data_IF_413235328286
#
_entry.id   IF_413235328286
#
_cell.length_a   1.000
_cell.length_b   1.000
_cell.length_c   1.000
_cell.angle_alpha   90.00
_cell.angle_beta   90.00
_cell.angle_gamma   90.00
#
_symmetry.space_group_name_H-M   'P 1'
#
loop_
_entity.id
_entity.type
_entity.pdbx_description
1 polymer ?
#
# COMPACT_ATOMS: atom_id res chain seq x y z
N UNK A 1 9.09 -12.63 -8.19
CA UNK A 1 8.37 -13.66 -8.28
C UNK A 1 6.85 -13.80 -8.64
N UNK A 2 6.43 -14.16 -9.81
CA UNK A 2 5.02 -14.35 -9.79
C UNK A 2 4.29 -15.14 -8.80
N UNK A 3 3.69 -15.23 -8.07
CA UNK A 3 3.06 -16.16 -6.79
C UNK A 3 2.12 -16.90 -7.55
N UNK A 4 1.27 -16.70 -8.49
CA UNK A 4 0.80 -17.68 -9.42
C UNK A 4 1.16 -18.81 -10.45
N UNK A 5 2.34 -18.31 -10.90
CA UNK A 5 3.29 -18.89 -12.10
C UNK A 5 4.32 -19.75 -11.17
N UNK A 6 4.65 -19.06 -10.00
CA UNK A 6 6.07 -19.49 -9.14
C UNK A 6 7.26 -18.87 -9.73
N UNK A 7 7.08 -17.99 -11.57
CA UNK A 7 8.17 -17.90 -12.12
C UNK A 7 9.06 -16.91 -11.15
N UNK A 8 10.16 -16.69 -11.56
CA UNK A 8 10.84 -15.29 -10.93
C UNK A 8 11.14 -14.75 -12.26
N UNK A 9 11.31 -13.81 -12.02
CA UNK A 9 11.23 -12.59 -13.37
C UNK A 9 11.95 -11.30 -13.47
N UNK A 10 12.79 -11.08 -13.51
CA UNK A 10 13.13 -9.65 -13.83
C UNK A 10 12.44 -8.53 -14.62
N UNK A 11 12.09 -7.94 -13.46
CA UNK A 11 11.36 -6.23 -13.75
C UNK A 11 11.69 -5.04 -13.61
N UNK A 12 11.42 -4.58 -14.60
CA UNK A 12 11.86 -2.74 -14.30
C UNK A 12 10.58 -2.16 -13.88
N UNK A 13 10.95 -1.07 -13.07
CA UNK A 13 9.71 -0.21 -12.50
C UNK A 13 8.34 -0.39 -12.55
N UNK A 14 8.47 0.06 -14.30
CA UNK A 14 7.89 0.01 -15.55
C UNK A 14 6.91 -1.20 -15.70
N UNK A 15 6.93 -2.29 -15.28
CA UNK A 15 6.51 -3.41 -15.78
C UNK A 15 4.98 -3.52 -15.35
N UNK A 16 3.99 -4.48 -15.70
CA UNK A 16 2.55 -4.03 -15.63
C UNK A 16 1.98 -4.46 -13.60
N UNK A 17 3.07 -5.29 -13.11
CA UNK A 17 2.54 -5.98 -11.91
C UNK A 17 3.10 -4.40 -10.75
N UNK A 18 3.55 -3.27 -10.82
CA UNK A 18 3.68 -2.63 -10.82
C UNK A 18 3.42 -1.09 -11.47
N UNK A 19 2.58 -1.42 -12.20
CA UNK A 19 2.08 0.21 -12.85
C UNK A 19 0.36 -0.41 -13.22
N UNK A 20 -0.52 -0.37 -12.24
CA UNK A 20 -1.55 -0.47 -11.93
C UNK A 20 -2.75 1.11 -12.49
N UNK A 21 -3.86 0.56 -13.52
CA UNK A 21 -4.84 1.79 -13.90
C UNK A 21 -5.34 2.43 -12.77
N UNK A 22 -5.47 3.82 -12.80
CA UNK A 22 -5.89 4.99 -11.99
C UNK A 22 -7.05 4.47 -11.43
N UNK A 23 -7.01 3.84 -10.24
CA UNK A 23 -8.18 3.36 -8.97
C UNK A 23 -8.72 4.07 -8.30
N UNK A 24 -8.39 5.61 -8.38
CA UNK A 24 -8.67 6.81 -7.30
C UNK A 24 -9.14 8.15 -8.30
N UNK A 25 -9.61 8.91 -7.87
CA UNK A 25 -9.61 10.41 -7.96
C UNK A 25 -8.58 10.73 -8.04
N UNK A 26 -8.37 12.24 -8.75
CA UNK A 26 -7.17 13.12 -8.25
C UNK A 26 -6.89 13.73 -7.11
N UNK A 27 -7.93 14.25 -6.11
CA UNK A 27 -8.40 14.84 -5.38
C UNK A 27 -7.90 13.42 -4.47
N UNK A 28 -8.24 12.62 -4.29
CA UNK A 28 -7.68 11.61 -3.24
C UNK A 28 -6.44 11.33 -3.25
N UNK A 29 -6.12 11.27 -4.41
CA UNK A 29 -3.85 10.61 -4.60
C UNK A 29 -2.96 11.88 -3.82
N UNK A 30 -4.00 13.27 -4.64
CA UNK A 30 -2.85 14.38 -3.79
C UNK A 30 -3.42 15.09 -2.60
N UNK A 31 -4.74 14.86 -1.95
CA UNK A 31 -5.30 15.76 -0.52
C UNK A 31 -4.99 14.60 0.32
N UNK A 32 -5.10 13.48 0.09
CA UNK A 32 -5.04 12.17 1.18
C UNK A 32 -3.87 11.01 1.55
N UNK A 33 -3.37 10.66 -0.09
CA UNK A 33 -2.44 9.64 0.46
C UNK A 33 -1.21 10.18 0.04
N UNK A 34 -1.05 11.43 -0.56
CA UNK A 34 0.54 11.60 -0.96
C UNK A 34 1.10 12.44 0.40
N UNK A 35 -0.02 13.10 1.31
CA UNK A 35 0.44 13.87 2.73
C UNK A 35 0.93 12.53 3.58
N UNK A 36 0.25 11.25 3.95
CA UNK A 36 0.70 10.55 4.51
C UNK A 36 1.72 9.81 4.15
N UNK A 37 2.26 9.11 2.53
CA UNK A 37 3.35 8.76 1.85
C UNK A 37 4.78 9.38 2.65
N UNK A 38 4.29 11.07 2.35
CA UNK A 38 5.17 11.99 2.59
C UNK A 38 6.00 11.93 4.20
N UNK A 39 4.58 11.83 4.94
CA UNK A 39 5.21 11.77 6.13
C UNK A 39 5.68 10.15 6.54
N UNK A 40 4.97 9.46 6.38
CA UNK A 40 5.94 8.13 6.31
C UNK A 40 7.40 8.00 5.59
N UNK A 41 7.35 8.36 4.53
CA UNK A 41 8.87 8.81 3.92
C UNK A 41 9.62 9.29 4.83
N UNK A 42 9.53 10.41 5.56
CA UNK A 42 10.40 10.90 6.49
C UNK A 42 10.73 9.77 7.31
N UNK A 43 9.96 9.02 8.06
CA UNK A 43 10.16 8.31 9.34
C UNK A 43 11.07 6.98 8.47
N UNK A 44 10.76 6.61 8.02
CA UNK A 44 11.79 5.63 6.87
C UNK A 44 12.82 5.95 6.52
N UNK A 45 13.36 7.12 6.20
CA UNK A 45 14.56 7.48 6.16
C UNK A 45 15.16 7.85 6.87
N UNK A 46 14.28 8.02 8.33
CA UNK A 46 15.04 8.22 9.53
C UNK A 46 15.55 6.89 10.07
N UNK A 47 14.65 5.91 10.02
CA UNK A 47 15.15 3.99 10.18
C UNK A 47 16.07 3.84 9.68
N UNK A 48 16.38 3.81 8.20
CA UNK A 48 17.14 3.45 7.59
C UNK A 48 18.38 4.46 7.71
N UNK A 49 18.62 5.15 7.51
CA UNK A 49 19.70 6.07 8.44
C UNK A 49 20.22 5.76 9.75
N UNK A 50 20.19 4.30 9.74
CA UNK A 50 21.13 3.92 10.67
C UNK A 50 21.76 4.29 12.36
N UNK A 51 20.93 5.68 12.72
CA UNK A 51 21.53 5.97 13.90
C UNK A 51 19.89 5.46 14.93
N UNK A 52 20.58 5.19 16.36
CA UNK A 52 19.15 5.16 17.61
C UNK A 52 18.18 5.81 17.34
N UNK A 53 16.90 5.27 16.43
CA UNK A 53 15.60 5.78 16.59
C UNK A 53 14.66 5.43 17.68
N UNK A 54 14.07 5.92 18.55
CA UNK A 54 12.91 6.21 19.49
C UNK A 54 11.81 6.49 18.86
N UNK A 55 11.27 5.22 18.38
CA UNK A 55 9.07 5.96 17.78
C UNK A 55 8.68 6.47 19.06
N UNK A 56 8.47 7.81 18.67
CA UNK A 56 7.13 8.60 19.37
C UNK A 56 6.15 8.13 18.66
N UNK A 57 4.95 8.82 19.61
CA UNK A 57 3.62 8.29 19.69
C UNK A 57 2.99 8.71 18.17
N UNK A 58 3.75 9.91 17.73
CA UNK A 58 3.03 10.07 16.35
C UNK A 58 3.65 9.60 14.99
N UNK A 59 4.57 9.30 15.31
CA UNK A 59 5.80 8.22 14.47
C UNK A 59 4.76 6.98 14.20
N UNK A 60 4.55 6.43 15.57
CA UNK A 60 3.54 4.90 15.32
C UNK A 60 1.66 5.49 14.70
N UNK A 61 1.24 5.95 14.52
CA UNK A 61 0.23 6.78 14.04
C UNK A 61 0.70 7.07 12.60
N UNK A 62 1.76 8.03 12.15
CA UNK A 62 1.76 7.82 10.76
C UNK A 62 2.25 6.12 10.13
N UNK A 63 3.09 5.28 10.84
CA UNK A 63 3.06 4.26 10.76
C UNK A 63 1.70 3.29 10.08
N UNK A 64 0.52 3.57 11.18
CA UNK A 64 -0.49 2.63 10.75
C UNK A 64 -0.94 3.30 9.70
N UNK A 65 -1.10 4.57 9.74
CA UNK A 65 -1.53 5.14 8.38
C UNK A 65 -1.16 4.80 7.28
N UNK A 66 0.41 4.83 6.88
CA UNK A 66 0.67 4.07 6.08
C UNK A 66 0.28 2.53 5.46
N UNK A 67 0.50 1.61 6.83
CA UNK A 67 -0.12 0.46 6.44
C UNK A 67 -1.28 0.54 6.34
N UNK A 68 -2.39 0.84 7.16
CA UNK A 68 -4.11 1.34 6.16
C UNK A 68 -3.56 1.22 5.17
N UNK A 69 -3.18 2.23 4.79
CA UNK A 69 -3.37 3.50 3.32
C UNK A 69 -2.78 1.63 2.05
N UNK A 70 -1.70 1.36 2.28
CA UNK A 70 -1.25 0.08 1.58
C UNK A 70 -2.31 -1.01 1.52
N UNK A 71 -3.22 -1.47 2.45
CA UNK A 71 -3.70 -2.53 2.63
C UNK A 71 -5.37 -1.86 1.86
N UNK A 72 -5.63 -1.09 1.74
CA UNK A 72 -6.73 -0.14 1.23
C UNK A 72 -6.05 -0.43 -0.17
N UNK A 73 -5.56 0.44 -0.83
CA UNK A 73 -4.98 0.23 -2.08
C UNK A 73 -4.92 -1.31 -2.72
N UNK A 74 -4.20 -2.28 -1.74
CA UNK A 74 -4.40 -3.52 -1.99
C UNK A 74 -6.17 -4.27 -2.45
N UNK A 75 -6.62 -3.70 -1.89
CA UNK A 75 -8.48 -4.22 -1.74
C UNK A 75 -8.96 -3.99 -2.83
N UNK A 76 -8.51 -2.47 -3.43
CA UNK A 76 -8.83 -1.29 -3.88
C UNK A 76 -8.53 -2.19 -5.45
N UNK A 77 -7.02 -2.22 -6.13
CA UNK A 77 -6.66 -3.03 -6.88
C UNK A 77 -7.35 -4.24 -7.09
N UNK A 78 -7.29 -5.48 -6.20
CA UNK A 78 -8.51 -6.43 -6.39
C UNK A 78 -10.07 -6.20 -6.94
N UNK A 79 -10.50 -5.47 -5.92
CA UNK A 79 -11.83 -5.27 -6.04
C UNK A 79 -12.23 -3.97 -6.68
N UNK A 80 -11.78 -3.46 -7.95
CA UNK A 80 -12.09 -2.17 -8.64
C UNK A 80 -13.05 -1.81 -8.61
N UNK A 81 -13.85 -0.42 -8.81
CA UNK A 81 -15.15 -0.47 -8.49
C UNK A 81 -15.97 -0.29 -9.77
N UNK A 82 -17.26 -0.64 -10.16
CA UNK A 82 -17.68 -0.61 -11.52
C UNK A 82 -18.40 0.66 -11.27
N UNK A 83 -18.71 1.24 -12.66
CA UNK A 83 -19.34 2.48 -12.74
C UNK A 83 -20.94 2.54 -12.43
N UNK A 84 -21.39 3.46 -11.73
CA UNK A 84 -22.58 3.34 -11.41
C UNK A 84 -23.38 4.03 -12.39
N UNK A 85 -24.50 3.12 -12.76
CA UNK A 85 -25.50 3.72 -13.64
C UNK A 85 -26.50 4.71 -13.15
N UNK A 86 -26.46 6.13 -13.34
CA UNK A 86 -27.54 6.55 -13.03
C UNK A 86 -28.97 6.88 -13.75
N UNK A 87 -28.96 6.00 -14.78
CA UNK A 87 -30.34 5.54 -15.39
C UNK A 87 -30.94 6.84 -16.30
N UNK A 88 -30.31 8.02 -16.92
CA UNK A 88 -30.37 8.94 -17.19
C UNK A 88 -29.27 9.42 -18.51
N UNK A 89 -29.67 9.19 -19.44
CA UNK A 89 -28.15 10.31 -19.94
C UNK A 89 -27.99 11.51 -19.90
N UNK A 90 -26.95 11.92 -20.19
CA UNK A 90 -26.52 13.51 -19.94
C UNK A 90 -26.84 14.71 -20.91
N UNK A 91 -27.30 15.59 -21.05
CA UNK A 91 -27.42 16.55 -22.02
C UNK A 91 -26.04 16.72 -22.53
N UNK A 92 -24.90 16.71 -22.13
CA UNK A 92 -23.61 17.12 -22.52
C UNK A 92 -22.91 16.11 -21.91
N UNK A 93 -21.84 15.79 -23.50
CA UNK A 93 -20.39 15.38 -23.00
C UNK A 93 -19.08 16.24 -22.14
N UNK A 94 -18.60 15.35 -21.13
CA UNK A 94 -17.25 16.61 -20.93
C UNK A 94 -15.96 15.67 -21.53
N UNK A 95 -15.33 16.32 -21.42
CA UNK A 95 -14.08 16.01 -21.81
C UNK A 95 -13.29 14.80 -20.88
N UNK A 96 -12.22 13.93 -21.31
CA UNK A 96 -11.68 13.54 -20.02
C UNK A 96 -11.07 14.87 -19.21
N UNK A 97 -10.01 15.37 -20.03
CA UNK A 97 -9.04 16.74 -19.09
C UNK A 97 -10.27 17.29 -18.30
N UNK A 98 -11.34 17.36 -18.92
CA UNK A 98 -11.91 18.49 -17.98
C UNK A 98 -12.76 17.59 -16.86
N UNK A 99 -12.84 16.08 -17.23
CA UNK A 99 -13.19 15.62 -16.00
C UNK A 99 -12.11 15.53 -14.71
N UNK A 100 -11.18 14.93 -14.98
CA UNK A 100 -9.46 15.48 -13.93
C UNK A 100 -9.31 16.52 -13.83
N UNK A 101 -9.84 17.42 -14.32
CA UNK A 101 -9.70 18.61 -13.50
C UNK A 101 -10.47 18.76 -12.51
N UNK A 102 -12.01 18.67 -12.94
CA UNK A 102 -13.23 18.41 -11.87
C UNK A 102 -12.64 17.48 -10.89
N UNK A 103 -12.00 16.18 -10.90
CA UNK A 103 -11.64 15.39 -9.79
C UNK A 103 -10.84 16.13 -8.83
N UNK A 104 -9.75 16.89 -9.20
CA UNK A 104 -8.79 17.64 -8.82
C UNK A 104 -9.69 18.82 -7.53
N UNK A 105 -10.46 18.94 -7.69
CA UNK A 105 -11.39 19.71 -6.49
C UNK A 105 -12.93 19.15 -6.20
N UNK A 106 -12.66 18.08 -6.79
CA UNK A 106 -13.57 17.07 -5.87
C UNK A 106 -15.04 16.77 -6.46
N UNK A 107 -14.94 17.23 -7.90
CA UNK A 107 -16.56 17.21 -8.95
C UNK A 107 -16.25 15.82 -9.40
N UNK A 108 -17.36 15.17 -8.86
CA UNK A 108 -18.40 14.16 -9.76
C UNK A 108 -18.46 14.20 -10.99
N UNK A 109 -18.30 14.08 -12.08
CA UNK A 109 -18.92 14.23 -12.97
C UNK A 109 -18.97 12.83 -14.01
N UNK A 110 -20.30 12.72 -14.32
CA UNK A 110 -21.20 11.39 -14.61
C UNK A 110 -20.40 11.47 -16.64
N UNK A 111 -20.39 10.19 -17.07
CA UNK A 111 -20.19 10.07 -18.22
C UNK A 111 -21.33 10.61 -19.15
N UNK A 112 -21.49 10.68 -20.69
CA UNK A 112 -22.05 11.30 -21.48
C UNK A 112 -23.59 9.61 -21.32
N UNK A 113 -23.21 8.54 -21.52
CA UNK A 113 -23.73 7.52 -21.32
C UNK A 113 -24.36 7.69 -19.98
N UNK A 114 -24.47 8.56 -18.72
CA UNK A 114 -25.43 8.30 -17.63
C UNK A 114 -24.14 7.87 -16.24
N UNK A 115 -22.78 7.62 -16.57
CA UNK A 115 -22.31 6.67 -15.21
C UNK A 115 -21.75 7.58 -14.69
N UNK A 116 -21.43 7.20 -13.50
CA UNK A 116 -20.08 8.26 -12.63
C UNK A 116 -19.14 6.75 -12.55
N UNK A 117 -17.91 7.67 -13.34
CA UNK A 117 -16.56 6.37 -13.18
C UNK A 117 -16.03 5.80 -11.64
N UNK A 118 -16.22 4.64 -11.26
CA UNK A 118 -15.73 3.97 -10.49
C UNK A 118 -14.67 4.70 -9.10
N UNK A 119 -13.86 5.01 -10.23
CA UNK A 119 -12.31 5.74 -9.34
C UNK A 119 -12.59 6.89 -8.65
N UNK A 120 -14.46 7.82 -9.56
CA UNK A 120 -14.52 8.76 -7.91
C UNK A 120 -15.71 8.66 -7.19
N UNK A 121 -15.53 7.04 -7.38
CA UNK A 121 -16.41 6.93 -5.95
C UNK A 121 -15.18 6.06 -4.80
N UNK A 122 -14.67 6.02 -5.28
CA UNK A 122 -13.11 5.35 -4.73
C UNK A 122 -13.04 6.47 -3.54
N UNK A 123 -12.55 7.31 -4.20
CA UNK A 123 -12.29 8.21 -3.08
C UNK A 123 -12.63 8.44 -1.93
N UNK A 124 -14.04 8.54 -1.74
CA UNK A 124 -15.17 9.29 -0.56
C UNK A 124 -14.94 7.62 0.14
N UNK A 125 -14.92 6.36 -0.40
CA UNK A 125 -14.87 5.06 0.41
C UNK A 125 -13.87 4.69 0.64
N UNK A 126 -12.07 5.48 0.06
CA UNK A 126 -11.03 5.47 0.97
C UNK A 126 -10.86 6.23 1.80
N UNK A 127 -11.57 7.42 2.35
CA UNK A 127 -11.59 8.23 3.26
C UNK A 127 -12.39 7.40 4.43
N UNK A 128 -13.29 7.01 4.01
CA UNK A 128 -14.25 5.82 5.24
C UNK A 128 -13.39 4.90 5.95
N UNK A 129 -13.00 4.25 4.77
CA UNK A 129 -12.17 2.80 5.35
C UNK A 129 -10.82 3.31 6.01
N UNK A 130 -9.82 4.44 5.42
CA UNK A 130 -8.92 4.88 6.47
C UNK A 130 -9.82 5.93 7.98
N UNK A 131 -10.87 5.85 7.85
CA UNK A 131 -11.20 6.56 9.31
C UNK A 131 -11.43 5.29 10.44
N UNK A 132 -12.18 4.47 9.56
CA UNK A 132 -12.43 3.12 9.71
C UNK A 132 -11.25 2.51 10.68
N UNK A 133 -10.03 2.48 9.90
CA UNK A 133 -8.77 1.54 10.01
C UNK A 133 -7.79 2.78 11.03
N UNK A 134 -8.08 3.30 11.30
CA UNK A 134 -7.70 4.78 11.96
C UNK A 134 -7.90 4.32 14.10
N UNK A 135 -9.10 3.91 13.89
CA UNK A 135 -9.83 3.04 14.80
C UNK A 135 -9.17 2.19 15.62
N UNK A 136 -8.91 0.73 15.02
CA UNK A 136 -8.27 -0.28 14.71
C UNK A 136 -6.95 0.09 15.29
N UNK A 137 -6.40 0.64 14.37
CA UNK A 137 -4.86 1.29 14.70
C UNK A 137 -4.30 1.77 16.00
N UNK A 138 -5.70 2.24 16.61
CA UNK A 138 -5.41 3.33 17.88
C UNK A 138 -4.60 2.48 18.89
N UNK A 139 -3.56 3.24 19.08
CA UNK A 139 -2.94 2.66 20.19
C UNK A 139 -1.78 1.66 19.92
N UNK A 140 -1.87 1.12 18.95
CA UNK A 140 -1.04 0.31 17.71
C UNK A 140 0.84 1.28 18.04
N UNK A 141 1.67 0.03 18.67
CA UNK A 141 2.73 0.37 18.08
C UNK A 141 3.49 -0.55 17.52
N UNK A 142 4.70 0.05 16.73
CA UNK A 142 5.60 -0.60 15.79
C UNK A 142 7.08 -0.95 16.40
N UNK A 143 7.15 -2.01 16.08
CA UNK A 143 8.68 -2.51 16.41
C UNK A 143 9.46 -2.02 15.45
N UNK A 144 10.94 -1.64 15.04
CA UNK A 144 11.74 -1.78 14.00
C UNK A 144 12.71 -3.27 14.31
N UNK A 145 12.41 -4.08 13.44
CA UNK A 145 13.23 -5.22 13.02
C UNK A 145 14.09 -5.03 11.97
N UNK A 146 15.37 -5.92 12.62
CA UNK A 146 16.66 -5.49 11.63
C UNK A 146 17.01 -6.84 11.19
N UNK A 147 17.60 -7.24 10.23
CA UNK A 147 18.39 -8.80 9.59
C UNK A 147 19.76 -8.63 10.29
N UNK A 148 20.03 -9.36 11.04
CA UNK A 148 21.81 -9.62 10.46
C UNK A 148 22.11 -10.32 9.21
N UNK A 149 21.26 -11.54 9.12
CA UNK A 149 21.46 -12.69 8.36
C UNK A 149 20.13 -12.69 7.11
N UNK A 150 20.25 -12.53 5.74
CA UNK A 150 19.35 -13.26 5.18
C UNK A 150 18.25 -11.79 4.71
N UNK A 151 17.28 -11.76 3.81
CA UNK A 151 16.35 -10.46 3.31
C UNK A 151 15.16 -10.95 3.21
N UNK A 152 14.56 -9.75 3.91
CA UNK A 152 13.09 -9.39 3.56
C UNK A 152 12.17 -9.58 2.12
N UNK A 153 11.53 -10.09 2.38
CA UNK A 153 10.85 -10.16 0.56
C UNK A 153 9.65 -8.94 1.14
N UNK A 154 9.44 -8.18 -0.04
CA UNK A 154 8.24 -7.18 -0.10
C UNK A 154 6.95 -8.13 -1.13
N UNK A 155 6.33 -8.64 -0.21
CA UNK A 155 4.78 -9.32 -0.69
C UNK A 155 4.10 -7.83 -1.24
N UNK A 156 2.92 -8.38 -2.12
CA UNK A 156 1.45 -7.17 -1.74
C UNK A 156 0.83 -7.03 -0.39
N UNK A 157 1.00 -8.20 0.28
CA UNK A 157 0.13 -8.24 1.69
C UNK A 157 0.78 -9.63 3.03
N UNK A 158 0.92 -9.05 3.78
CA UNK A 158 0.86 -10.63 4.73
C UNK A 158 -0.22 -10.96 5.32
N UNK A 159 -1.21 -10.94 4.81
CA UNK A 159 -2.39 -11.48 5.26
C UNK A 159 -3.31 -10.77 6.32
N UNK A 160 -3.31 -11.27 7.56
CA UNK A 160 -3.90 -10.25 8.61
C UNK A 160 -2.24 -10.12 10.06
N UNK A 161 -1.44 -10.71 9.12
CA UNK A 161 -0.38 -10.08 9.85
C UNK A 161 0.02 -8.33 9.86
N UNK A 162 0.32 -7.63 10.86
CA UNK A 162 0.78 -6.18 10.24
C UNK A 162 2.51 -6.21 10.23
N UNK A 163 2.68 -6.33 8.83
CA UNK A 163 4.23 -6.31 8.89
C UNK A 163 3.93 -4.92 7.98
N UNK A 164 5.36 -4.97 7.59
CA UNK A 164 5.78 -3.46 6.77
C UNK A 164 7.19 -3.55 6.52
N UNK A 165 7.67 -4.09 5.13
CA UNK A 165 8.76 -4.51 5.03
C UNK A 165 9.20 -2.72 4.65
N UNK A 166 10.66 -2.66 5.27
CA UNK A 166 10.95 -0.62 4.42
C UNK A 166 12.26 -1.16 3.45
N UNK A 167 13.16 -1.89 4.08
CA UNK A 167 14.35 -2.66 3.37
C UNK A 167 14.52 -3.93 3.07
N UNK A 168 15.65 -4.33 2.12
CA UNK A 168 15.88 -6.15 2.43
C UNK A 168 16.29 -6.37 4.06
N UNK A 169 16.68 -5.75 4.77
CA UNK A 169 17.13 -5.67 5.73
C UNK A 169 16.40 -4.86 7.01
N UNK A 170 15.48 -4.30 6.86
CA UNK A 170 14.34 -3.43 8.05
C UNK A 170 12.63 -3.99 7.37
N UNK A 171 12.16 -4.07 8.49
CA UNK A 171 10.51 -3.91 8.63
C UNK A 171 10.02 -3.77 9.74
N UNK A 172 8.74 -3.19 9.67
CA UNK A 172 8.19 -2.77 10.57
C UNK A 172 7.35 -3.83 11.16
N UNK A 173 7.31 -4.36 12.23
CA UNK A 173 5.78 -5.16 12.55
C UNK A 173 5.52 -4.74 14.10
N UNK A 174 4.23 -4.55 13.50
CA UNK A 174 3.30 -4.14 15.04
C UNK A 174 2.97 -5.01 16.02
N UNK A 175 2.90 -4.34 17.28
CA UNK A 175 3.09 -4.77 19.04
C UNK A 175 4.01 -5.71 19.00
N UNK A 176 5.55 -5.26 18.48
CA UNK A 176 6.79 -6.00 18.60
C UNK A 176 7.92 -4.54 19.29
N UNK A 177 8.56 -4.97 20.46
CA UNK A 177 10.05 -4.38 20.33
C UNK A 177 10.50 -4.32 19.10
N UNK A 178 11.72 -3.03 19.12
CA UNK A 178 12.85 -3.18 18.36
C UNK A 178 13.62 -4.41 18.43
N UNK A 179 14.10 -4.77 17.59
CA UNK A 179 14.99 -6.19 17.75
C UNK A 179 15.66 -6.73 16.72
N UNK A 180 16.96 -7.09 16.69
CA UNK A 180 17.70 -7.65 15.52
C UNK A 180 17.72 -9.09 15.55
N UNK A 181 17.17 -9.55 14.44
CA UNK A 181 16.74 -11.32 14.18
C UNK A 181 17.75 -11.54 13.10
N UNK A 182 17.92 -13.04 13.28
CA UNK A 182 18.61 -14.16 12.75
C UNK A 182 18.13 -14.30 11.27
N UNK A 183 18.58 -15.47 10.70
CA UNK A 183 18.08 -15.92 9.40
C UNK A 183 17.12 -16.93 9.51
N UNK A 184 16.74 -17.68 10.67
CA UNK A 184 15.58 -18.41 11.21
C UNK A 184 14.38 -17.06 11.11
N UNK A 185 14.20 -16.15 11.31
CA UNK A 185 13.45 -15.31 11.85
C UNK A 185 12.83 -14.62 10.15
N UNK A 186 13.66 -14.18 9.55
CA UNK A 186 13.82 -14.11 8.76
C UNK A 186 13.00 -14.95 7.44
N UNK A 187 13.44 -16.34 7.67
CA UNK A 187 12.66 -17.36 7.02
C UNK A 187 11.35 -17.72 6.96
N UNK A 188 11.31 -17.57 8.52
CA UNK A 188 9.58 -17.76 8.71
C UNK A 188 8.63 -16.04 8.72
N UNK A 189 8.99 -14.85 8.57
CA UNK A 189 8.45 -13.69 7.72
C UNK A 189 8.58 -14.01 6.46
N UNK A 190 9.44 -14.26 5.98
CA UNK A 190 9.31 -14.74 4.37
C UNK A 190 8.41 -15.64 3.78
N UNK A 191 8.32 -16.65 4.49
CA UNK A 191 7.53 -17.94 4.11
C UNK A 191 6.05 -17.19 4.70
N UNK A 192 5.65 -16.85 6.19
CA UNK A 192 4.45 -16.07 6.01
C UNK A 192 3.98 -15.20 5.12
N UNK A 193 4.96 -14.39 3.95
CA UNK A 193 5.13 -13.14 2.91
C UNK A 193 4.38 -14.31 1.67
N UNK A 194 4.88 -15.52 1.28
CA UNK A 194 5.19 -16.26 0.28
C UNK A 194 3.76 -17.19 0.45
N UNK A 195 3.25 -17.10 1.70
CA UNK A 195 2.01 -18.13 2.03
C UNK A 195 0.77 -17.11 2.08
N UNK A 196 1.18 -15.75 2.00
CA UNK A 196 -0.33 -14.40 2.10
C UNK A 196 -0.23 -13.92 0.89
N UNK A 197 0.67 -13.64 0.36
CA UNK A 197 1.50 -12.99 -1.05
C UNK A 197 0.29 -13.39 -2.20
N UNK A 198 -0.46 -12.61 -3.08
CA UNK A 198 -1.87 -12.81 -3.92
C UNK A 198 -1.06 -12.83 -5.10
N UNK A 199 -0.47 -11.71 -5.28
CA UNK A 199 -0.42 -11.00 -6.92
C UNK A 199 1.04 -11.10 -7.10
N UNK A 200 2.40 -10.51 -5.86
CA UNK A 200 3.50 -10.24 -6.53
C UNK A 200 4.37 -11.08 -4.98
N UNK A 201 5.16 -11.51 -5.02
CA UNK A 201 6.52 -11.21 -3.79
C UNK A 201 7.40 -10.53 -5.00
N UNK A 202 8.56 -9.55 -4.20
CA UNK A 202 9.35 -9.09 -4.69
C UNK A 202 10.44 -9.03 -3.63
N UNK A 203 12.18 -9.22 -4.35
CA UNK A 203 13.07 -8.93 -4.02
C UNK A 203 14.20 -8.04 -4.46
N UNK A 204 15.47 -8.06 -3.50
CA UNK A 204 16.86 -7.50 -4.01
C UNK A 204 17.33 -8.76 -5.03
N UNK A 205 17.02 -10.04 -4.66
CA UNK A 205 17.82 -11.02 -4.87
C UNK A 205 16.82 -12.01 -3.69
N UNK A 206 16.52 -13.32 -4.83
CA UNK A 206 15.73 -13.71 -4.16
C UNK A 206 17.00 -15.18 -3.84
N UNK A 207 17.84 -15.31 -3.74
CA UNK A 207 18.78 -16.34 -3.61
C UNK A 207 19.42 -15.72 -1.93
N UNK A 208 18.99 -14.61 -1.65
CA UNK A 208 19.48 -14.58 -0.55
C UNK A 208 18.56 -14.22 0.51
N UNK A 209 16.95 -14.69 0.04
CA UNK A 209 15.75 -14.75 0.67
C UNK A 209 15.66 -15.96 1.77
N UNK A 210 15.82 -16.32 2.67
CA UNK A 210 15.20 -17.37 3.48
C UNK A 210 14.36 -17.64 2.66
N UNK A 211 13.52 -18.96 3.12
CA UNK A 211 11.90 -19.47 3.19
C UNK A 211 11.16 -19.15 2.01
N UNK A 212 11.92 -18.64 0.86
CA UNK A 212 10.85 -18.54 -0.35
C UNK A 212 11.28 -19.77 -1.30
#
# INVERSE_FOLDING_TARGET
MNVVTGKIQWLTPYAAPFVVTRGWDQRSESAIMSPIERSFGIIAKRILGGGAITLDIAAHSVISDMYSLWRIRLHRAKNPLPPLPLGMRMERSVSEDAMDQGEHYGIITPTFDGKIPGRMIAGPLLQLALDRQAKIMSGKRWGIVRSKEGEFVLPDCFGDFMVMPLSPNCCLIADNDDVTVGIEVVSKLNAVAKANSTTYLVARDFSVCPGI
#
